data_IF_204180142680
#
_entry.id   IF_204180142680
#
_cell.length_a   1.000
_cell.length_b   1.000
_cell.length_c   1.000
_cell.angle_alpha   90.00
_cell.angle_beta   90.00
_cell.angle_gamma   90.00
#
_symmetry.space_group_name_H-M   'P 1'
#
loop_
_entity.id
_entity.type
_entity.pdbx_description
1 polymer ?
#
# COMPACT_ATOMS: atom_id res chain seq x y z
N UNK A 1 12.72 -19.85 -8.61
CA UNK A 1 12.68 -18.29 -8.14
C UNK A 1 10.63 -18.01 -8.41
N UNK A 2 10.25 -17.07 -8.69
CA UNK A 2 8.78 -16.77 -9.10
C UNK A 2 9.27 -15.92 -10.26
N UNK A 3 8.40 -16.37 -12.09
CA UNK A 3 8.61 -15.61 -12.72
C UNK A 3 7.71 -14.61 -12.85
N UNK A 4 6.44 -14.68 -12.50
CA UNK A 4 5.75 -13.59 -12.79
C UNK A 4 5.00 -12.81 -11.09
N UNK A 5 5.38 -13.45 -10.18
CA UNK A 5 5.18 -13.02 -8.72
C UNK A 5 5.62 -11.92 -8.20
N UNK A 6 5.42 -10.66 -8.32
CA UNK A 6 6.22 -9.73 -7.83
C UNK A 6 5.77 -9.78 -6.22
N UNK A 7 6.37 -8.72 -5.41
CA UNK A 7 5.99 -8.58 -3.88
C UNK A 7 4.65 -8.45 -4.00
N UNK A 8 3.93 -7.67 -4.79
CA UNK A 8 2.77 -7.47 -3.99
C UNK A 8 1.91 -8.24 -5.53
N UNK A 9 1.67 -9.05 -6.22
CA UNK A 9 0.81 -9.87 -6.99
C UNK A 9 2.10 -9.72 -8.24
N UNK A 10 0.94 -10.14 -9.65
CA UNK A 10 1.30 -9.93 -11.04
C UNK A 10 1.09 -8.58 -11.77
N UNK A 11 2.15 -7.72 -12.27
CA UNK A 11 2.18 -6.43 -13.17
C UNK A 11 3.19 -6.57 -14.22
N UNK A 12 2.29 -5.75 -15.09
CA UNK A 12 2.91 -6.08 -16.40
C UNK A 12 2.16 -4.91 -17.22
N UNK A 13 2.13 -5.18 -18.47
CA UNK A 13 1.47 -4.13 -19.63
C UNK A 13 0.39 -5.23 -20.08
N UNK A 14 -0.52 -5.01 -21.12
CA UNK A 14 -0.82 -6.14 -21.61
C UNK A 14 -0.33 -7.01 -22.71
N UNK A 15 0.58 -6.68 -23.01
CA UNK A 15 1.55 -8.12 -23.22
C UNK A 15 2.19 -8.90 -22.57
N UNK A 16 2.76 -8.39 -21.59
CA UNK A 16 2.91 -9.18 -20.28
C UNK A 16 1.64 -9.79 -19.76
N UNK A 17 0.91 -8.96 -19.19
CA UNK A 17 -0.87 -10.04 -18.83
C UNK A 17 -2.09 -9.23 -19.21
N UNK A 18 -1.90 -10.14 -20.58
CA UNK A 18 -2.85 -10.38 -21.75
C UNK A 18 -3.63 -10.65 -21.30
N UNK A 19 -5.00 -11.18 -21.83
CA UNK A 19 -6.05 -11.98 -21.44
C UNK A 19 -6.04 -13.38 -21.01
N UNK A 20 -5.18 -13.98 -22.16
CA UNK A 20 -4.75 -15.82 -22.32
C UNK A 20 -4.20 -15.84 -21.11
N UNK A 21 -3.09 -14.96 -20.41
CA UNK A 21 -2.11 -15.27 -19.11
C UNK A 21 -3.21 -15.15 -18.03
N UNK A 22 -3.99 -14.39 -18.29
CA UNK A 22 -5.09 -13.84 -16.98
C UNK A 22 -5.99 -14.96 -16.49
N UNK A 23 -6.46 -15.74 -17.80
CA UNK A 23 -7.44 -16.80 -17.97
C UNK A 23 -6.43 -18.07 -16.85
N UNK A 24 -5.07 -17.85 -17.85
CA UNK A 24 -4.49 -19.15 -16.84
C UNK A 24 -3.94 -18.90 -15.57
N UNK A 25 -3.34 -17.70 -15.27
CA UNK A 25 -3.46 -17.43 -13.71
C UNK A 25 -4.82 -17.42 -12.82
N UNK A 26 -5.55 -17.34 -13.25
CA UNK A 26 -6.48 -17.36 -12.34
C UNK A 26 -7.35 -19.02 -12.18
N UNK A 27 -7.26 -19.85 -13.40
CA UNK A 27 -6.80 -21.10 -13.46
C UNK A 27 -6.06 -21.81 -12.23
N UNK A 28 -4.86 -21.08 -12.07
CA UNK A 28 -3.97 -21.16 -11.09
C UNK A 28 -3.99 -21.16 -9.22
N UNK A 29 -4.66 -20.12 -9.70
CA UNK A 29 -5.26 -19.44 -8.34
C UNK A 29 -6.63 -20.25 -7.73
N UNK A 30 -7.75 -20.40 -8.43
CA UNK A 30 -8.52 -20.93 -8.17
C UNK A 30 -8.05 -22.47 -7.74
N UNK A 31 -7.34 -22.97 -8.48
CA UNK A 31 -7.03 -24.41 -8.05
C UNK A 31 -6.01 -24.73 -6.29
N UNK A 32 -5.06 -23.37 -6.39
CA UNK A 32 -4.48 -23.16 -5.36
C UNK A 32 -5.36 -22.94 -3.95
N UNK A 33 -6.83 -22.39 -4.08
CA UNK A 33 -7.55 -22.02 -3.04
C UNK A 33 -8.36 -22.82 -3.04
N UNK A 34 -7.97 -24.45 -4.11
CA UNK A 34 -8.90 -25.48 -3.23
C UNK A 34 -10.71 -25.17 -3.86
N UNK A 35 -10.47 -24.62 -5.39
CA UNK A 35 -12.00 -24.17 -5.89
C UNK A 35 -12.87 -23.72 -5.38
N UNK A 36 -12.16 -22.85 -4.12
CA UNK A 36 -13.71 -22.09 -2.76
C UNK A 36 -13.97 -21.17 -3.62
N UNK A 37 -14.90 -20.50 -2.94
CA UNK A 37 -15.29 -19.14 -3.18
C UNK A 37 -14.06 -18.31 -3.13
N UNK A 38 -14.15 -17.41 -4.06
CA UNK A 38 -13.05 -16.60 -4.63
C UNK A 38 -14.07 -14.90 -4.81
N UNK A 39 -13.62 -13.67 -4.35
CA UNK A 39 -13.70 -12.91 -4.88
C UNK A 39 -13.57 -12.15 -6.34
N UNK A 40 -13.89 -11.34 -7.09
CA UNK A 40 -13.05 -10.53 -7.65
C UNK A 40 -13.64 -9.01 -7.89
N UNK A 41 -12.82 -8.20 -8.16
CA UNK A 41 -12.78 -6.89 -7.87
C UNK A 41 -11.77 -6.17 -9.19
N UNK A 42 -11.73 -5.13 -9.65
CA UNK A 42 -10.93 -4.21 -10.53
C UNK A 42 -11.04 -2.68 -10.27
N UNK A 43 -9.83 -2.16 -10.47
CA UNK A 43 -9.98 -0.90 -10.17
C UNK A 43 -10.60 -0.26 -11.98
N UNK A 44 -10.14 0.64 -12.34
CA UNK A 44 -10.95 1.74 -13.30
C UNK A 44 -10.16 1.80 -14.57
N UNK A 45 -8.76 1.25 -14.40
CA UNK A 45 -7.82 0.91 -15.81
C UNK A 45 -8.63 0.61 -17.02
N UNK A 46 -8.76 1.17 -18.53
CA UNK A 46 -9.32 0.69 -19.17
C UNK A 46 -9.23 -0.87 -19.93
N UNK A 47 -7.95 -1.48 -19.29
CA UNK A 47 -8.00 -3.02 -19.66
C UNK A 47 -8.84 -4.15 -18.48
N UNK A 48 -9.11 -3.24 -17.36
CA UNK A 48 -9.44 -3.91 -16.19
C UNK A 48 -10.74 -4.99 -16.52
N UNK A 49 -11.24 -4.54 -17.32
CA UNK A 49 -13.02 -4.92 -17.69
C UNK A 49 -12.69 -6.39 -18.32
N UNK A 50 -11.66 -5.94 -19.77
CA UNK A 50 -10.65 -7.33 -20.06
C UNK A 50 -10.34 -8.20 -19.33
N UNK A 51 -9.62 -8.11 -18.85
CA UNK A 51 -8.96 -8.91 -17.97
C UNK A 51 -9.99 -9.41 -16.60
N UNK A 52 -11.09 -8.60 -16.41
CA UNK A 52 -11.65 -9.20 -15.56
C UNK A 52 -12.61 -10.44 -15.92
N UNK A 53 -12.53 -10.15 -17.04
CA UNK A 53 -13.64 -11.10 -17.78
C UNK A 53 -12.68 -12.42 -18.34
N UNK A 54 -11.43 -12.61 -18.52
CA UNK A 54 -10.14 -13.59 -18.14
C UNK A 54 -10.62 -14.01 -17.26
N UNK A 55 -10.16 -13.24 -16.34
CA UNK A 55 -10.20 -14.01 -14.71
C UNK A 55 -11.41 -14.57 -14.01
N UNK A 56 -12.22 -14.23 -14.53
CA UNK A 56 -13.44 -14.82 -13.98
C UNK A 56 -14.37 -15.89 -14.91
N UNK A 57 -13.37 -16.16 -16.17
CA UNK A 57 -13.62 -17.41 -16.72
C UNK A 57 -12.62 -18.62 -16.30
N UNK A 58 -11.33 -17.73 -16.03
CA UNK A 58 -10.05 -19.00 -15.16
C UNK A 58 -10.48 -19.50 -14.34
N UNK A 59 -11.27 -18.88 -13.32
CA UNK A 59 -12.09 -19.17 -11.78
C UNK A 59 -13.16 -20.58 -12.18
N UNK A 60 -14.05 -19.84 -12.90
CA UNK A 60 -15.46 -20.62 -13.50
C UNK A 60 -14.70 -22.29 -14.34
N UNK A 61 -13.87 -21.91 -15.00
CA UNK A 61 -13.08 -22.91 -15.49
C UNK A 61 -12.64 -23.99 -14.28
N UNK A 62 -12.03 -23.70 -13.26
CA UNK A 62 -11.71 -24.62 -12.51
C UNK A 62 -12.68 -24.88 -11.20
N UNK A 63 -13.99 -24.44 -11.28
CA UNK A 63 -15.00 -24.73 -10.13
C UNK A 63 -15.14 -23.95 -9.14
N UNK A 64 -14.58 -22.65 -9.25
CA UNK A 64 -14.67 -21.58 -7.99
C UNK A 64 -16.10 -21.46 -8.24
N UNK A 65 -16.72 -20.65 -7.04
CA UNK A 65 -17.86 -19.91 -6.66
C UNK A 65 -17.16 -18.02 -6.69
N UNK A 66 -17.64 -17.78 -7.80
CA UNK A 66 -17.39 -16.37 -8.37
C UNK A 66 -18.37 -15.10 -7.53
N UNK A 67 -17.72 -14.08 -7.00
CA UNK A 67 -18.23 -13.03 -6.31
C UNK A 67 -18.12 -12.60 -7.49
N UNK A 68 -18.07 -11.40 -8.06
CA UNK A 68 -17.78 -10.11 -9.15
C UNK A 68 -18.29 -9.19 -7.82
N UNK A 69 -17.14 -8.28 -7.01
CA UNK A 69 -17.50 -6.87 -6.29
C UNK A 69 -17.36 -5.36 -7.10
N UNK A 70 -17.14 -5.48 -8.83
CA UNK A 70 -17.40 -4.70 -9.74
C UNK A 70 -16.03 -3.46 -9.93
N UNK A 71 -15.87 -2.25 -9.77
CA UNK A 71 -14.97 -1.25 -9.71
C UNK A 71 -15.50 -1.04 -8.12
N UNK A 72 -13.75 -1.15 -7.52
CA UNK A 72 -13.92 -0.71 -5.91
C UNK A 72 -12.61 -0.70 -5.98
N UNK A 73 -11.91 0.25 -4.71
CA UNK A 73 -10.41 0.25 -3.59
C UNK A 73 -10.24 -0.95 -3.07
N UNK A 74 -8.82 -1.30 -3.51
CA UNK A 74 -8.35 -2.66 -3.02
C UNK A 74 -8.65 -2.36 -1.41
N UNK A 75 -8.64 -1.74 -0.30
CA UNK A 75 -8.77 -1.73 0.80
C UNK A 75 -10.27 -2.21 1.29
N UNK A 76 -11.44 -1.87 -0.09
CA UNK A 76 -12.89 -2.36 0.02
C UNK A 76 -12.83 -3.53 -0.08
N UNK A 77 -12.48 -4.22 -1.28
CA UNK A 77 -12.42 -5.28 -2.01
C UNK A 77 -11.44 -6.27 -0.37
N UNK A 78 -10.72 -5.93 0.06
CA UNK A 78 -9.92 -7.13 0.91
C UNK A 78 -10.60 -6.50 2.26
N UNK A 79 -11.43 -5.79 2.34
CA UNK A 79 -12.21 -5.89 3.96
C UNK A 79 -13.73 -6.80 3.31
N UNK A 80 -13.79 -6.62 2.21
CA UNK A 80 -15.34 -7.91 1.61
C UNK A 80 -14.70 -9.22 1.86
N UNK A 81 -13.23 -9.28 1.85
CA UNK A 81 -13.04 -10.60 1.59
C UNK A 81 -13.08 -11.45 3.09
N UNK A 82 -12.68 -11.14 4.17
CA UNK A 82 -13.33 -11.19 5.74
C UNK A 82 -14.66 -11.19 5.64
N UNK A 83 -15.26 -10.53 5.72
CA UNK A 83 -16.76 -10.19 5.59
C UNK A 83 -17.54 -11.08 4.67
N UNK A 84 -17.12 -11.20 3.91
CA UNK A 84 -17.93 -12.67 3.41
C UNK A 84 -17.36 -13.97 3.33
N UNK A 85 -16.00 -14.31 4.25
CA UNK A 85 -15.71 -15.20 4.33
C UNK A 85 -15.14 -16.18 3.48
N UNK A 86 -14.57 -15.53 2.36
CA UNK A 86 -14.49 -15.85 1.07
C UNK A 86 -13.09 -16.66 1.04
N UNK A 87 -12.63 -17.82 0.38
CA UNK A 87 -11.38 -18.44 0.50
C UNK A 87 -10.40 -17.60 -0.64
N UNK A 88 -10.18 -16.58 -1.24
CA UNK A 88 -9.25 -15.93 -1.61
C UNK A 88 -10.47 -14.59 -2.56
N UNK A 89 -9.03 -13.83 -2.94
CA UNK A 89 -9.53 -12.60 -3.88
C UNK A 89 -8.28 -12.13 -4.86
N UNK A 90 -8.85 -11.23 -5.58
CA UNK A 90 -8.22 -11.11 -7.12
C UNK A 90 -8.55 -9.85 -7.75
N UNK A 91 -8.08 -8.94 -7.23
CA UNK A 91 -7.82 -7.65 -7.44
C UNK A 91 -7.57 -7.29 -8.75
N UNK A 92 -7.81 -6.80 -9.67
CA UNK A 92 -7.15 -6.48 -11.07
C UNK A 92 -6.92 -5.08 -10.95
N UNK A 93 -5.63 -4.34 -10.49
CA UNK A 93 -5.35 -3.09 -10.39
C UNK A 93 -3.80 -3.14 -10.70
N UNK A 94 -3.26 -2.46 -10.90
CA UNK A 94 -1.80 -1.56 -11.02
C UNK A 94 -1.19 -0.87 -10.04
N UNK A 95 -2.54 -0.43 -9.15
CA UNK A 95 -2.05 0.65 -8.30
C UNK A 95 -1.62 2.29 -8.70
N UNK A 96 -0.44 2.43 -7.94
CA UNK A 96 0.20 3.79 -8.85
C UNK A 96 0.69 3.59 -10.01
N UNK A 97 1.08 2.74 -11.06
CA UNK A 97 1.39 2.57 -12.14
C UNK A 97 0.61 3.39 -13.23
N UNK A 98 1.65 3.61 -13.95
CA UNK A 98 0.97 4.69 -15.52
C UNK A 98 -0.29 3.64 -15.71
N UNK A 99 -0.69 4.25 -16.81
CA UNK A 99 -2.18 3.78 -17.21
C UNK A 99 -1.73 2.36 -18.34
N UNK A 100 -1.25 2.48 -18.70
CA UNK A 100 -0.97 1.03 -19.70
C UNK A 100 -0.62 -0.38 -18.99
N UNK A 101 -0.50 0.03 -17.86
CA UNK A 101 -0.10 -1.33 -16.46
C UNK A 101 -1.16 -1.82 -15.80
N UNK A 102 -1.47 -2.85 -15.88
CA UNK A 102 -2.42 -3.57 -15.04
C UNK A 102 -1.79 -4.76 -14.11
N UNK A 103 -2.81 -5.55 -13.70
CA UNK A 103 -2.10 -6.68 -12.60
C UNK A 103 -2.95 -7.65 -12.20
N UNK A 104 -2.90 -8.22 -11.63
CA UNK A 104 -3.54 -9.46 -10.52
C UNK A 104 -2.81 -9.39 -9.22
N UNK A 105 -3.14 -8.49 -8.06
CA UNK A 105 -3.07 -8.84 -6.89
C UNK A 105 -4.20 -9.70 -6.14
N UNK A 106 -3.41 -11.00 -5.69
CA UNK A 106 -4.03 -12.17 -5.61
C UNK A 106 -3.82 -12.10 -3.43
N UNK A 107 -4.79 -12.02 -2.78
CA UNK A 107 -5.35 -12.12 -1.33
C UNK A 107 -5.97 -13.42 -0.54
N UNK A 108 -5.07 -13.95 0.02
CA UNK A 108 -5.90 -15.68 0.96
C UNK A 108 -7.33 -15.23 1.40
N UNK A 109 -7.57 -16.00 2.14
CA UNK A 109 -8.86 -16.05 2.72
C UNK A 109 -8.30 -15.81 4.55
N UNK A 110 -7.39 -15.46 4.83
CA UNK A 110 -6.94 -14.91 5.93
C UNK A 110 -6.81 -12.92 5.75
N UNK A 111 -7.07 -12.81 4.53
CA UNK A 111 -6.70 -10.93 4.22
C UNK A 111 -5.10 -11.14 4.00
N UNK A 112 -4.63 -12.11 3.99
CA UNK A 112 -3.00 -11.39 3.86
C UNK A 112 -2.25 -11.92 1.81
N UNK A 113 -1.85 -10.92 1.22
CA UNK A 113 -1.53 -10.70 -0.11
C UNK A 113 -0.47 -11.79 0.06
N UNK A 114 -0.73 -12.86 -1.38
CA UNK A 114 0.08 -13.28 -1.99
C UNK A 114 1.55 -12.99 -1.74
N UNK A 115 2.89 -13.51 -1.07
CA UNK A 115 3.93 -12.96 -1.58
C UNK A 115 4.55 -13.82 -2.56
N UNK A 116 5.77 -13.31 -2.61
CA UNK A 116 6.63 -13.84 -4.01
C UNK A 116 6.99 -15.32 -3.51
N UNK A 117 7.22 -15.64 -2.59
CA UNK A 117 7.67 -17.20 -2.29
C UNK A 117 6.34 -18.21 -2.66
N UNK A 118 5.12 -17.54 -2.13
CA UNK A 118 3.63 -18.10 -2.24
C UNK A 118 3.32 -17.95 -3.37
N UNK A 119 3.66 -16.80 -4.50
CA UNK A 119 3.24 -16.88 -5.88
C UNK A 119 4.11 -17.85 -6.46
N UNK A 120 5.28 -18.86 -6.44
CA UNK A 120 6.02 -19.63 -6.85
C UNK A 120 5.26 -21.32 -6.64
N UNK A 121 4.69 -21.56 -5.91
CA UNK A 121 3.29 -22.46 -5.49
C UNK A 121 2.35 -21.92 -6.51
N UNK A 122 1.92 -21.30 -6.84
CA UNK A 122 0.80 -21.04 -8.04
C UNK A 122 1.09 -21.22 -9.14
N UNK A 123 2.58 -20.33 -9.46
CA UNK A 123 2.82 -20.96 -10.68
C UNK A 123 3.39 -22.09 -11.09
N UNK A 124 3.06 -23.02 -10.46
CA UNK A 124 3.70 -24.60 -10.52
C UNK A 124 2.68 -25.06 -11.57
N UNK A 125 1.41 -24.82 -11.26
CA UNK A 125 0.04 -24.96 -11.30
C UNK A 125 -0.67 -24.47 -12.47
N UNK A 126 0.52 -23.40 -13.50
CA UNK A 126 0.10 -23.13 -14.40
C UNK A 126 0.11 -23.68 -15.64
N UNK A 127 -0.97 -23.75 -16.84
CA UNK A 127 -1.42 -24.79 -17.46
C UNK A 127 -1.49 -26.05 -17.11
N UNK A 128 -1.83 -26.57 -15.78
CA UNK A 128 -1.96 -28.18 -15.67
C UNK A 128 -3.45 -28.05 -14.21
N UNK A 129 -4.06 -26.94 -14.49
CA UNK A 129 -5.21 -27.09 -13.56
C UNK A 129 -6.21 -28.06 -14.54
N UNK A 130 -6.78 -29.20 -13.70
CA UNK A 130 -7.58 -29.68 -14.31
C UNK A 130 -8.87 -29.12 -14.30
N UNK A 131 -9.99 -28.77 -15.12
CA UNK A 131 -10.74 -28.06 -15.51
C UNK A 131 -12.00 -28.63 -14.58
N UNK A 132 -12.82 -27.85 -14.18
CA UNK A 132 -14.24 -28.81 -13.49
C UNK A 132 -15.50 -29.17 -14.70
N UNK A 133 -15.86 -30.35 -13.98
CA UNK A 133 -17.06 -30.64 -14.42
C UNK A 133 -18.13 -29.95 -14.83
N UNK A 134 -19.19 -30.03 -15.87
CA UNK A 134 -20.10 -29.59 -16.42
C UNK A 134 -21.09 -29.07 -15.17
N UNK A 135 -20.86 -30.07 -14.31
CA UNK A 135 -22.26 -30.46 -13.01
C UNK A 135 -21.37 -28.85 -11.74
N UNK A 136 -20.35 -29.22 -11.94
CA UNK A 136 -19.60 -28.01 -11.29
C UNK A 136 -19.16 -26.57 -11.19
N UNK A 137 -19.64 -26.15 -13.05
CA UNK A 137 -20.26 -24.87 -12.87
C UNK A 137 -20.56 -23.70 -12.10
N UNK A 138 -20.55 -22.51 -11.52
CA UNK A 138 -21.55 -21.82 -10.86
C UNK A 138 -21.78 -20.64 -11.97
N UNK A 139 -22.71 -20.07 -11.57
CA UNK A 139 -22.98 -18.47 -12.67
C UNK A 139 -22.15 -17.46 -11.54
N UNK A 140 -21.94 -16.60 -11.90
CA UNK A 140 -21.10 -15.65 -11.51
C UNK A 140 -22.41 -14.73 -10.60
N UNK A 141 -21.93 -14.64 -9.32
CA UNK A 141 -22.79 -13.54 -8.45
C UNK A 141 -22.46 -11.84 -8.01
N UNK A 142 -23.13 -10.97 -8.95
CA UNK A 142 -22.76 -9.58 -8.51
C UNK A 142 -22.85 -9.00 -7.18
N UNK A 143 -22.09 -8.30 -6.78
CA UNK A 143 -22.60 -7.79 -5.45
C UNK A 143 -21.76 -6.42 -5.31
N UNK A 144 -22.72 -5.27 -5.27
CA UNK A 144 -22.93 -3.79 -5.74
C UNK A 144 -22.75 -2.76 -4.64
N UNK A 145 -23.31 -3.94 -2.77
CA UNK A 145 -22.88 -3.13 -2.11
C UNK A 145 -21.58 -2.48 -1.29
N UNK A 146 -20.45 -3.16 -1.53
CA UNK A 146 -19.49 -3.67 -0.68
C UNK A 146 -18.71 -1.92 -0.46
N UNK A 147 -18.70 -0.73 -1.13
CA UNK A 147 -18.59 0.35 -0.84
C UNK A 147 -19.34 0.63 0.41
N UNK A 148 -20.43 0.74 0.38
CA UNK A 148 -21.71 1.16 1.46
C UNK A 148 -21.54 -0.13 3.13
N UNK A 149 -21.13 -1.33 2.93
CA UNK A 149 -21.03 -1.92 3.87
C UNK A 149 -19.21 -1.52 4.49
N UNK A 150 -18.20 -1.13 3.87
CA UNK A 150 -17.09 -0.83 4.37
C UNK A 150 -17.29 0.71 5.13
N UNK A 151 -17.95 1.71 4.50
CA UNK A 151 -18.56 2.85 4.82
C UNK A 151 -18.91 2.96 6.09
N UNK A 152 -20.17 1.32 6.63
CA UNK A 152 -20.62 1.61 7.56
C UNK A 152 -19.94 0.70 9.04
N UNK A 153 -18.98 0.07 8.64
CA UNK A 153 -17.52 -0.36 9.35
C UNK A 153 -17.00 0.84 9.54
N UNK A 154 -16.16 1.39 8.61
CA UNK A 154 -15.26 2.55 8.74
C UNK A 154 -16.62 3.13 10.12
N UNK A 155 -17.25 3.95 10.17
CA UNK A 155 -18.30 4.72 10.68
C UNK A 155 -18.46 4.37 12.12
N UNK A 156 -18.60 3.59 12.10
CA UNK A 156 -18.38 2.33 13.63
C UNK A 156 -17.55 2.25 14.45
N UNK A 157 -16.31 2.44 14.19
CA UNK A 157 -14.85 2.65 14.55
C UNK A 157 -14.60 4.11 14.65
N UNK A 158 -15.51 5.25 14.29
CA UNK A 158 -15.22 6.13 14.33
C UNK A 158 -15.94 7.45 15.67
N UNK A 159 -15.76 8.59 15.40
CA UNK A 159 -16.91 9.68 16.40
C UNK A 159 -17.36 10.64 15.61
N UNK A 160 -18.72 9.88 15.17
CA UNK A 160 -19.25 11.08 13.79
C UNK A 160 -19.38 12.29 14.09
N UNK A 161 -19.82 12.41 15.67
CA UNK A 161 -20.40 13.63 16.04
C UNK A 161 -19.56 14.99 16.19
N UNK A 162 -18.23 14.44 16.35
CA UNK A 162 -17.14 15.25 16.38
C UNK A 162 -17.10 15.72 15.10
N UNK A 163 -16.97 15.25 14.00
CA UNK A 163 -16.57 15.89 12.90
C UNK A 163 -17.62 16.74 12.19
N UNK A 164 -18.53 15.72 12.65
CA UNK A 164 -20.52 16.45 11.97
C UNK A 164 -20.18 18.25 13.17
N UNK A 165 -20.14 17.96 14.26
CA UNK A 165 -19.85 19.42 15.28
C UNK A 165 -18.66 20.23 14.44
N UNK A 166 -17.27 19.95 13.66
CA UNK A 166 -16.62 21.06 13.95
C UNK A 166 -16.54 20.95 12.26
N UNK A 167 -17.32 20.14 11.41
CA UNK A 167 -17.48 20.88 9.62
C UNK A 167 -16.52 21.05 9.12
N UNK A 168 -15.53 20.07 9.49
CA UNK A 168 -14.07 20.55 8.49
C UNK A 168 -14.14 20.38 7.16
N UNK A 169 -13.58 21.59 6.34
CA UNK A 169 -13.70 21.75 4.79
C UNK A 169 -12.51 20.75 4.82
N UNK A 170 -12.59 20.12 3.79
CA UNK A 170 -11.79 19.23 3.18
C UNK A 170 -11.53 18.75 1.61
N UNK A 171 -9.92 19.21 1.15
CA UNK A 171 -10.06 18.94 -0.73
C UNK A 171 -9.40 17.67 -0.46
N UNK A 172 -10.50 17.36 -1.19
CA UNK A 172 -10.00 15.60 -2.20
C UNK A 172 -9.55 15.50 -3.33
N UNK A 173 -8.31 14.87 -3.81
CA UNK A 173 -7.68 14.92 -4.92
C UNK A 173 -7.77 13.28 -5.10
N UNK A 174 -9.00 13.09 -6.04
CA UNK A 174 -9.06 11.59 -6.19
C UNK A 174 -7.93 10.93 -7.44
N UNK A 175 -7.07 11.94 -8.11
CA UNK A 175 -6.58 11.41 -9.23
C UNK A 175 -7.40 10.45 -10.28
N UNK A 176 -8.83 11.12 -10.70
CA UNK A 176 -9.51 10.04 -11.47
C UNK A 176 -9.45 8.30 -11.11
N UNK A 177 -9.56 7.58 -9.53
CA UNK A 177 -8.96 6.65 -9.11
C UNK A 177 -10.13 6.35 -8.71
N UNK A 178 -10.31 4.83 -8.01
CA UNK A 178 -11.89 4.19 -7.79
C UNK A 178 -12.12 4.80 -6.00
N UNK A 179 -11.11 5.43 -5.29
CA UNK A 179 -11.45 6.18 -4.35
C UNK A 179 -12.47 7.15 -4.43
N UNK A 180 -12.74 7.66 -5.85
CA UNK A 180 -13.99 7.84 -5.93
C UNK A 180 -15.68 7.30 -5.87
N UNK A 181 -15.42 6.21 -5.80
CA UNK A 181 -16.60 5.26 -5.21
C UNK A 181 -16.87 5.60 -3.70
N UNK A 182 -15.90 6.13 -3.00
CA UNK A 182 -16.15 5.72 -1.47
C UNK A 182 -15.99 6.96 -0.92
N UNK A 183 -14.65 8.00 -0.86
CA UNK A 183 -14.13 8.63 0.03
C UNK A 183 -15.16 9.89 0.08
N UNK A 184 -15.75 10.59 -0.85
CA UNK A 184 -16.21 11.97 -0.95
C UNK A 184 -17.79 11.63 -0.10
N UNK A 185 -18.63 10.51 -0.40
CA UNK A 185 -19.88 9.99 0.35
C UNK A 185 -19.58 9.55 1.73
N UNK A 186 -18.15 9.11 2.03
CA UNK A 186 -17.94 8.66 3.19
C UNK A 186 -17.82 9.97 4.46
N UNK A 187 -16.96 11.33 3.48
CA UNK A 187 -16.46 12.27 4.86
C UNK A 187 -17.62 13.10 4.74
N UNK A 188 -18.55 13.16 3.58
CA UNK A 188 -19.64 14.22 3.18
C UNK A 188 -20.46 13.32 4.35
N UNK A 189 -21.07 12.01 4.74
CA UNK A 189 -22.07 11.97 5.59
C UNK A 189 -21.16 11.69 7.27
N UNK A 190 -19.98 11.82 7.30
CA UNK A 190 -18.87 12.11 8.42
C UNK A 190 -19.56 13.54 9.00
N UNK A 191 -20.06 14.46 7.68
CA UNK A 191 -20.66 16.47 8.24
C UNK A 191 -19.25 16.83 7.58
N UNK A 192 -18.38 16.61 6.93
CA UNK A 192 -17.39 17.18 6.13
C UNK A 192 -17.87 18.09 5.07
N UNK A 193 -17.54 19.35 5.04
CA UNK A 193 -17.56 20.39 3.95
C UNK A 193 -16.56 19.72 2.70
N UNK A 194 -16.72 19.19 1.92
CA UNK A 194 -15.89 18.65 0.81
C UNK A 194 -15.79 19.69 -0.83
N UNK A 195 -14.16 19.52 -1.52
CA UNK A 195 -14.24 19.94 -2.55
C UNK A 195 -13.62 19.13 -3.36
N UNK A 196 -13.68 18.59 -4.41
CA UNK A 196 -12.91 17.48 -5.24
C UNK A 196 -12.53 17.91 -6.24
N UNK A 197 -11.51 17.36 -6.43
CA UNK A 197 -10.87 17.65 -7.80
C UNK A 197 -10.43 16.06 -8.57
N UNK A 198 -10.25 16.02 -9.87
CA UNK A 198 -10.23 14.64 -10.18
C UNK A 198 -11.02 13.50 -9.99
N UNK A 199 -12.34 13.86 -9.64
CA UNK A 199 -13.14 13.37 -9.02
C UNK A 199 -14.13 12.06 -10.36
N UNK A 200 -14.18 12.37 -11.50
CA UNK A 200 -14.04 11.14 -12.22
C UNK A 200 -13.48 10.22 -12.44
N UNK A 201 -13.60 8.56 -12.78
CA UNK A 201 -12.50 7.80 -12.73
C UNK A 201 -12.92 7.47 -13.94
N UNK A 202 -11.70 7.65 -14.57
CA UNK A 202 -10.98 7.92 -15.92
C UNK A 202 -9.60 6.97 -15.90
N UNK A 203 -9.51 5.89 -16.41
CA UNK A 203 -8.35 4.85 -16.94
C UNK A 203 -6.66 5.29 -17.28
N UNK A 204 -7.50 6.41 -17.84
CA UNK A 204 -6.10 7.26 -18.86
C UNK A 204 -5.79 8.37 -18.17
N UNK A 205 -5.43 8.70 -16.61
CA UNK A 205 -5.39 9.28 -15.27
C UNK A 205 -4.99 10.62 -15.81
N UNK A 206 -6.48 11.23 -16.47
CA UNK A 206 -5.85 12.80 -17.33
C UNK A 206 -5.53 13.95 -16.32
N UNK A 207 -6.04 14.15 -14.89
CA UNK A 207 -6.13 15.16 -14.21
C UNK A 207 -4.35 15.09 -13.16
N UNK A 208 -3.83 13.62 -13.28
CA UNK A 208 -2.02 13.70 -12.37
C UNK A 208 -1.86 12.39 -12.55
N UNK A 209 -0.43 11.78 -12.68
CA UNK A 209 0.11 10.72 -12.55
C UNK A 209 -0.84 9.95 -11.10
N UNK A 210 -0.79 8.81 -11.40
CA UNK A 210 -1.72 7.67 -10.16
C UNK A 210 -1.08 8.03 -8.93
N UNK A 211 0.21 8.06 -8.78
CA UNK A 211 1.02 8.33 -7.43
C UNK A 211 1.16 9.42 -7.04
N UNK A 212 0.47 9.82 -5.69
CA UNK A 212 0.53 11.17 -4.89
C UNK A 212 1.94 11.70 -4.78
N UNK A 213 2.71 11.81 -5.34
CA UNK A 213 3.88 12.65 -5.04
C UNK A 213 3.79 14.17 -4.70
N UNK A 214 4.46 14.37 -4.17
CA UNK A 214 4.41 16.29 -4.37
C UNK A 214 4.46 16.83 -5.46
N UNK A 215 5.47 16.36 -6.18
CA UNK A 215 5.02 17.01 -7.65
C UNK A 215 3.78 16.85 -8.66
N UNK A 216 2.99 15.80 -7.96
CA UNK A 216 2.00 15.54 -8.67
C UNK A 216 0.61 16.07 -8.26
N UNK A 217 0.46 16.31 -7.33
CA UNK A 217 -0.24 16.93 -6.17
C UNK A 217 -0.11 18.85 -6.27
N UNK A 218 0.37 19.43 -6.97
CA UNK A 218 0.51 20.83 -6.70
C UNK A 218 -0.62 21.48 -6.66
N UNK A 219 -1.85 21.01 -7.55
CA UNK A 219 -3.42 21.58 -7.87
C UNK A 219 -3.79 21.73 -6.79
N UNK A 220 -3.79 20.40 -5.70
CA UNK A 220 -4.08 20.10 -4.53
C UNK A 220 -3.60 21.21 -3.14
N UNK A 221 -2.03 21.25 -3.73
CA UNK A 221 -1.65 22.55 -2.55
C UNK A 221 -2.00 23.43 -2.83
N UNK A 222 -2.20 24.36 -3.96
CA UNK A 222 -2.58 25.29 -4.52
C UNK A 222 -4.14 25.51 -3.95
N UNK A 223 -4.81 24.72 -3.89
CA UNK A 223 -6.48 25.01 -3.54
C UNK A 223 -6.22 24.72 -2.03
N UNK A 224 -5.87 24.06 -1.82
CA UNK A 224 -5.87 24.44 0.15
C UNK A 224 -5.48 25.97 0.50
N UNK A 225 -4.16 26.15 -0.05
CA UNK A 225 -3.79 27.69 0.34
C UNK A 225 -4.72 28.31 -0.01
N UNK A 226 -5.47 28.59 -1.21
CA UNK A 226 -6.45 29.47 -1.50
C UNK A 226 -7.83 29.49 -0.87
N UNK A 227 -8.38 28.39 -0.53
CA UNK A 227 -9.45 27.93 -0.41
C UNK A 227 -9.56 28.58 1.61
N UNK A 228 -8.43 28.21 1.78
CA UNK A 228 -7.80 28.09 3.43
C UNK A 228 -9.03 26.78 4.03
N UNK A 229 -8.61 25.65 3.37
CA UNK A 229 -9.40 24.64 3.47
C UNK A 229 -8.37 23.70 4.85
N UNK A 230 -9.02 23.07 5.58
CA UNK A 230 -8.44 22.56 7.14
C UNK A 230 -7.53 21.62 6.32
N UNK A 231 -7.48 20.55 5.64
CA UNK A 231 -6.63 19.85 4.95
C UNK A 231 -7.13 19.47 3.28
N UNK A 232 -5.98 19.15 2.71
CA UNK A 232 -5.97 18.53 1.25
C UNK A 232 -5.93 17.06 1.58
N UNK A 233 -6.28 16.21 0.91
CA UNK A 233 -6.01 14.20 1.02
C UNK A 233 -6.34 14.12 -0.36
N UNK A 234 -5.03 13.26 -0.92
CA UNK A 234 -4.45 12.72 -2.15
C UNK A 234 -4.55 10.92 -1.77
N UNK A 235 -5.11 10.28 -2.80
CA UNK A 235 -4.64 8.61 -3.14
C UNK A 235 -4.08 8.46 -4.17
N UNK A 236 -3.23 7.06 -4.76
CA UNK A 236 -3.14 6.49 -5.53
C UNK A 236 -4.19 5.59 -6.54
N UNK A 237 -4.32 5.11 -7.42
CA UNK A 237 -5.38 4.87 -8.53
C UNK A 237 -6.61 3.70 -7.70
N UNK A 238 -5.62 2.85 -6.27
CA UNK A 238 -6.65 2.02 -6.20
C UNK A 238 -7.25 2.31 -4.74
N UNK A 239 -6.59 3.24 -3.89
CA UNK A 239 -6.84 3.66 -2.65
C UNK A 239 -6.13 3.31 -1.80
N UNK A 240 -5.04 2.74 -1.59
CA UNK A 240 -4.01 1.51 -0.19
C UNK A 240 -3.49 2.88 -0.40
N UNK A 241 -2.60 3.87 -0.60
CA UNK A 241 -1.86 4.81 -0.47
C UNK A 241 -2.48 6.21 -0.29
N UNK A 242 -1.97 6.88 0.75
CA UNK A 242 -2.68 8.30 1.03
C UNK A 242 -1.53 9.12 1.29
N UNK A 243 -1.61 10.63 1.23
CA UNK A 243 -0.70 11.62 1.22
C UNK A 243 -1.77 12.74 1.88
N UNK A 244 -1.08 14.11 2.22
CA UNK A 244 -2.34 15.00 3.18
C UNK A 244 -1.04 16.03 2.60
N UNK A 245 -1.90 17.26 2.75
CA UNK A 245 -1.51 18.74 2.48
C UNK A 245 -2.34 19.02 3.75
N UNK A 246 -1.44 20.16 4.99
CA UNK A 246 -1.86 20.37 5.96
C UNK A 246 -2.28 21.94 5.26
N UNK A 247 -3.25 22.31 6.45
CA UNK A 247 -4.14 23.76 6.15
C UNK A 247 -2.73 24.88 6.26
N UNK A 248 -1.67 24.72 6.19
CA UNK A 248 -0.56 25.85 5.31
C UNK A 248 -0.56 25.50 4.42
N UNK A 249 -0.63 24.32 3.43
CA UNK A 249 -0.25 24.11 2.11
C UNK A 249 1.30 22.74 2.32
N UNK A 250 1.04 22.71 3.35
CA UNK A 250 3.10 21.78 3.10
C UNK A 250 2.22 20.23 3.02
N UNK A 251 3.12 20.09 2.19
CA UNK A 251 3.27 18.40 1.90
C UNK A 251 3.18 17.42 2.83
N UNK A 252 2.66 16.22 3.30
CA UNK A 252 2.58 15.49 4.16
C UNK A 252 3.31 14.07 3.43
N UNK A 253 4.22 14.10 3.82
CA UNK A 253 4.79 12.83 3.04
C UNK A 253 4.06 11.38 3.64
N UNK A 254 4.24 10.08 3.00
CA UNK A 254 3.64 8.82 3.35
C UNK A 254 3.98 8.28 5.05
N UNK A 255 5.67 8.47 5.25
CA UNK A 255 6.16 8.48 6.49
C UNK A 255 5.55 9.26 7.75
N UNK A 256 5.40 10.14 7.17
CA UNK A 256 4.86 11.18 8.91
C UNK A 256 3.37 11.08 8.66
N UNK A 257 2.17 10.60 7.57
CA UNK A 257 1.15 9.81 7.76
C UNK A 257 1.42 8.79 8.28
N UNK A 258 2.23 7.46 8.45
CA UNK A 258 1.96 6.22 8.92
C UNK A 258 2.62 6.68 10.64
N UNK A 259 3.37 7.28 11.00
CA UNK A 259 4.27 8.20 12.49
C UNK A 259 2.79 8.74 12.56
N UNK A 260 2.36 9.49 12.44
CA UNK A 260 1.04 10.53 12.74
C UNK A 260 -0.58 9.51 13.36
N UNK A 261 -0.50 8.21 12.11
CA UNK A 261 -1.55 7.38 12.29
C UNK A 261 -1.12 6.20 13.71
N UNK A 262 -0.03 5.93 14.08
CA UNK A 262 0.57 5.21 15.12
C UNK A 262 0.66 6.03 16.41
N UNK A 263 0.90 7.32 15.83
CA UNK A 263 0.70 8.09 17.55
C UNK A 263 -0.98 8.48 17.80
N UNK A 264 -1.57 8.85 17.14
CA UNK A 264 -3.65 8.52 16.95
C UNK A 264 -3.52 7.23 17.84
N UNK A 265 -3.32 5.66 17.50
CA UNK A 265 -3.65 4.92 17.35
C UNK A 265 -2.79 4.44 18.87
N UNK A 266 -1.68 4.83 19.23
CA UNK A 266 -1.61 4.26 20.18
C UNK A 266 -1.98 5.48 21.47
N UNK A 267 -2.41 6.30 21.22
CA UNK A 267 -3.46 7.11 22.23
C UNK A 267 -4.56 6.33 22.78
N UNK A 268 -5.62 6.00 21.58
CA UNK A 268 -6.26 4.83 21.91
C UNK A 268 -5.84 3.41 22.41
N UNK A 269 -5.22 2.68 22.15
CA UNK A 269 -4.88 1.22 22.61
C UNK A 269 -3.46 1.34 22.33
N UNK A 270 -2.89 0.79 23.40
CA UNK A 270 -1.38 0.25 23.14
C UNK A 270 -1.10 -0.91 22.88
N UNK A 271 0.24 -1.25 21.96
CA UNK A 271 0.43 -2.34 21.60
C UNK A 271 1.64 -2.36 20.74
N UNK A 272 2.10 -3.66 19.76
CA UNK A 272 3.02 -3.17 19.18
C UNK A 272 2.81 -2.57 17.70
N UNK A 273 3.82 -2.29 16.96
CA UNK A 273 3.62 -1.36 15.87
C UNK A 273 4.22 -2.22 14.71
N UNK A 274 3.89 -2.76 13.23
CA UNK A 274 4.59 -2.93 12.15
C UNK A 274 5.14 -2.33 11.46
N UNK A 275 5.94 -2.04 10.99
CA UNK A 275 6.46 -1.83 9.70
C UNK A 275 7.87 -2.17 8.96
N UNK A 276 7.81 -1.12 7.52
CA UNK A 276 8.84 -1.83 6.91
C UNK A 276 10.39 -1.24 7.28
N UNK A 277 11.09 -2.15 6.99
CA UNK A 277 12.64 -1.50 6.86
C UNK A 277 12.94 -0.38 6.11
N UNK A 278 12.07 0.37 5.44
CA UNK A 278 12.27 1.35 4.23
C UNK A 278 11.56 2.87 5.02
N UNK A 279 11.12 2.65 5.87
CA UNK A 279 10.12 3.53 6.73
C UNK A 279 10.72 4.22 7.58
N UNK A 280 10.80 5.44 8.05
CA UNK A 280 11.13 6.48 8.59
C UNK A 280 11.56 6.21 10.70
N UNK A 281 11.94 6.25 11.51
CA UNK A 281 12.62 5.54 12.37
C UNK A 281 11.67 6.37 13.28
N UNK A 282 11.02 7.53 12.68
CA UNK A 282 9.62 8.34 13.45
C UNK A 282 8.48 7.68 13.66
N UNK A 283 8.43 6.59 13.18
CA UNK A 283 7.37 5.81 13.42
C UNK A 283 7.84 5.07 14.84
N UNK A 284 9.39 4.41 14.89
CA UNK A 284 9.79 4.08 16.21
C UNK A 284 10.21 4.54 17.40
N UNK A 285 10.47 5.87 17.06
CA UNK A 285 10.25 7.04 18.10
C UNK A 285 9.17 6.69 18.62
N UNK A 286 7.96 7.52 17.79
CA UNK A 286 6.65 7.24 18.08
C UNK A 286 6.19 6.12 19.42
N UNK A 287 6.34 4.88 18.39
CA UNK A 287 6.08 3.95 19.58
C UNK A 287 6.68 3.40 20.32
N UNK A 288 7.93 3.89 20.95
CA UNK A 288 8.79 4.70 22.10
C UNK A 288 8.45 4.97 23.04
N UNK A 289 7.96 6.45 22.70
CA UNK A 289 7.44 7.08 23.78
C UNK A 289 5.69 6.45 24.79
N UNK A 290 5.36 5.57 24.00
CA UNK A 290 4.69 4.66 24.47
C UNK A 290 4.77 3.15 25.29
N UNK A 291 6.02 3.13 25.35
CA UNK A 291 6.63 1.89 25.72
C UNK A 291 6.15 0.37 24.54
N UNK A 292 5.87 0.82 23.28
CA UNK A 292 5.66 -0.14 22.67
C UNK A 292 6.49 -0.63 21.61
N UNK A 293 6.73 -1.69 21.24
CA UNK A 293 7.36 -2.27 20.05
C UNK A 293 7.38 -2.02 19.08
N UNK A 294 8.31 -1.90 18.13
CA UNK A 294 8.32 -1.68 16.68
C UNK A 294 9.25 -3.14 16.07
N UNK A 295 8.22 -3.55 14.91
CA UNK A 295 8.64 -4.33 14.24
C UNK A 295 8.66 -4.69 13.14
N UNK A 296 9.78 -4.50 12.34
CA UNK A 296 10.47 -4.31 11.27
C UNK A 296 10.41 -5.81 10.30
N UNK A 297 9.55 -5.16 9.22
CA UNK A 297 9.80 -6.53 8.06
C UNK A 297 10.41 -5.97 6.68
N UNK A 298 10.32 -6.93 5.75
CA UNK A 298 10.79 -6.82 4.81
C UNK A 298 9.90 -5.57 3.81
N UNK A 299 10.28 -4.96 2.84
CA UNK A 299 9.27 -4.09 2.05
C UNK A 299 8.10 -4.83 1.42
N UNK A 300 7.13 -4.49 1.51
CA UNK A 300 5.91 -5.48 0.80
C UNK A 300 4.79 -5.47 2.32
N UNK A 301 3.80 -5.12 1.48
CA UNK A 301 2.32 -5.60 2.62
C UNK A 301 2.57 -6.65 2.85
N UNK A 302 2.14 -7.94 2.02
CA UNK A 302 2.10 -9.42 2.65
C UNK A 302 3.17 -9.59 4.02
N UNK A 303 4.11 -8.86 3.83
CA UNK A 303 5.21 -8.90 5.16
C UNK A 303 4.90 -8.64 6.29
N UNK A 304 3.91 -7.27 6.42
CA UNK A 304 3.32 -6.51 7.54
C UNK A 304 2.33 -7.08 7.70
N UNK A 305 0.87 -7.64 7.04
CA UNK A 305 -0.39 -8.36 7.30
C UNK A 305 0.28 -9.96 7.78
N UNK A 306 1.36 -10.73 7.17
CA UNK A 306 1.28 -11.63 8.03
C UNK A 306 1.91 -12.06 9.10
N UNK A 307 2.78 -10.56 9.58
CA UNK A 307 3.23 -10.69 11.05
C UNK A 307 2.11 -10.07 11.92
N UNK A 308 1.18 -9.18 11.42
CA UNK A 308 -0.33 -8.73 12.51
C UNK A 308 -1.03 -9.68 12.09
N UNK A 309 -1.55 -10.94 11.80
CA UNK A 309 -2.33 -11.69 11.67
C UNK A 309 -1.93 -12.70 12.41
N UNK A 310 -0.66 -12.88 13.02
CA UNK A 310 0.05 -13.79 13.83
C UNK A 310 0.20 -13.06 14.99
N UNK A 311 -0.11 -12.07 15.53
CA UNK A 311 0.86 -10.96 16.25
C UNK A 311 0.14 -10.14 16.95
N UNK A 312 0.21 -9.67 17.98
CA UNK A 312 -0.60 -8.53 18.89
C UNK A 312 -0.29 -7.22 18.63
N UNK A 313 0.07 -6.63 17.10
CA UNK A 313 0.63 -5.31 16.40
C UNK A 313 -1.01 -4.58 16.48
N UNK A 314 -1.39 -3.54 16.59
CA UNK A 314 -2.41 -2.85 16.98
C UNK A 314 -2.79 -1.86 15.73
N UNK A 315 -1.56 -1.56 14.80
CA UNK A 315 -1.77 -1.08 13.48
C UNK A 315 -0.14 -1.47 13.03
N UNK A 316 -0.17 -1.40 11.17
CA UNK A 316 0.64 -1.58 11.06
C UNK A 316 0.97 -0.23 9.33
N UNK A 317 2.28 -0.09 9.19
CA UNK A 317 2.05 1.22 8.27
C UNK A 317 3.41 0.90 7.28
N UNK A 318 3.80 1.68 5.65
CA UNK A 318 4.90 2.01 5.54
C UNK A 318 5.16 3.54 4.98
N UNK A 319 6.48 3.81 4.55
CA UNK A 319 6.75 4.74 4.01
C UNK A 319 5.89 5.74 2.67
N UNK A 320 5.19 5.06 2.00
CA UNK A 320 4.29 5.22 0.99
C UNK A 320 2.84 5.98 1.74
N UNK A 321 2.70 5.83 2.56
CA UNK A 321 1.07 6.18 3.45
C UNK A 321 0.13 5.28 3.12
N UNK A 322 0.66 4.11 3.01
CA UNK A 322 0.26 2.68 3.06
C UNK A 322 -0.09 2.29 4.89
N UNK A 323 -0.96 2.63 5.35
CA UNK A 323 -1.50 2.43 7.01
C UNK A 323 -2.54 0.74 7.06
N UNK A 324 -2.07 0.26 7.97
CA UNK A 324 -3.09 -1.45 8.28
C UNK A 324 -3.92 -0.64 9.60
N UNK A 325 -5.32 -1.05 9.35
CA UNK A 325 -6.07 -0.65 10.73
C UNK A 325 -6.66 -1.96 10.96
N UNK A 326 -6.21 -3.52 12.12
CA UNK A 326 -6.32 -4.57 11.84
C UNK A 326 -8.00 -4.54 12.64
N UNK A 327 -8.55 -3.97 13.22
CA UNK A 327 -9.59 -3.85 13.28
C UNK A 327 -10.75 -3.81 11.96
N UNK A 328 -10.15 -3.19 10.94
CA UNK A 328 -11.28 -3.57 9.45
C UNK A 328 -10.79 -4.44 9.16
N UNK A 329 -9.66 -4.83 8.69
CA UNK A 329 -8.62 -5.79 7.48
C UNK A 329 -7.16 -5.41 8.12
N UNK A 330 -6.35 -6.79 7.35
CA UNK A 330 -5.24 -6.76 7.33
C UNK A 330 -4.18 -5.94 5.84
N UNK A 331 -5.47 -5.30 5.19
CA UNK A 331 -4.77 -4.60 4.33
C UNK A 331 -4.53 -3.13 4.52
N UNK A 332 -4.13 -2.34 3.77
CA UNK A 332 -3.73 -1.13 3.54
C UNK A 332 -4.87 -0.45 3.76
N UNK A 333 -5.40 0.77 3.86
CA UNK A 333 -6.87 1.37 3.72
C UNK A 333 -6.58 2.98 3.97
N UNK A 334 -6.15 3.37 2.70
CA UNK A 334 -5.99 4.88 2.85
C UNK A 334 -7.43 6.01 3.03
N UNK A 335 -8.79 4.64 2.79
CA UNK A 335 -9.71 5.65 3.62
C UNK A 335 -10.14 5.51 4.70
N UNK A 336 -9.98 4.52 5.31
CA UNK A 336 -10.37 4.86 6.77
C UNK A 336 -8.98 5.43 7.00
N UNK A 337 -7.92 5.47 7.20
CA UNK A 337 -6.62 6.39 7.49
C UNK A 337 -6.95 8.07 6.96
N UNK A 338 -7.48 8.49 5.79
CA UNK A 338 -8.22 9.32 5.87
C UNK A 338 -9.27 10.38 7.02
N UNK A 339 -10.55 9.06 7.15
CA UNK A 339 -11.31 9.75 8.42
C UNK A 339 -10.44 9.82 9.66
N UNK A 340 -9.37 8.65 10.03
CA UNK A 340 -9.08 8.72 11.07
C UNK A 340 -8.37 10.41 11.41
N UNK A 341 -7.19 10.59 10.19
CA UNK A 341 -6.75 11.94 10.36
C UNK A 341 -8.08 13.02 10.32
N UNK A 342 -9.04 12.90 9.44
CA UNK A 342 -10.22 14.09 9.63
C UNK A 342 -10.24 14.02 11.08
N UNK A 343 -10.72 13.12 12.03
CA UNK A 343 -11.79 12.99 13.21
C UNK A 343 -10.26 13.55 13.87
N UNK A 344 -8.92 13.49 13.58
CA UNK A 344 -7.97 14.46 14.29
C UNK A 344 -7.86 15.99 14.57
N UNK A 345 -8.07 16.06 13.39
CA UNK A 345 -8.04 17.61 13.15
C UNK A 345 -8.96 18.63 13.64
N UNK A 346 -10.22 17.75 14.17
CA UNK A 346 -11.41 18.35 14.83
C UNK A 346 -10.72 18.48 16.32
N UNK A 347 -9.98 18.07 16.59
CA UNK A 347 -9.35 18.97 17.66
C UNK A 347 -8.21 19.36 17.57
N UNK A 348 -7.27 19.54 16.60
CA UNK A 348 -6.01 20.69 15.98
C UNK A 348 -5.73 20.47 14.89
N UNK A 349 -5.20 21.82 14.38
CA UNK A 349 -4.54 21.72 13.30
C UNK A 349 -3.81 20.31 12.76
N UNK A 350 -3.57 19.79 11.51
CA UNK A 350 -3.21 18.83 11.12
C UNK A 350 -1.65 19.17 11.16
N UNK A 351 -1.21 20.44 11.00
CA UNK A 351 0.50 20.78 11.30
C UNK A 351 0.58 20.87 13.01
N UNK A 352 -0.46 21.34 13.81
CA UNK A 352 0.04 20.66 15.07
C UNK A 352 0.40 19.21 15.61
N UNK A 353 -0.18 18.30 14.64
CA UNK A 353 -0.36 17.05 15.33
C UNK A 353 0.80 17.11 14.31
N UNK A 354 1.56 17.24 13.18
CA UNK A 354 2.52 17.21 13.04
C UNK A 354 4.22 17.22 13.66
N UNK A 355 3.83 18.32 14.36
CA UNK A 355 5.02 18.73 15.41
C UNK A 355 5.14 17.61 16.60
N UNK A 356 3.76 16.63 16.86
CA UNK A 356 4.43 15.71 17.73
C UNK A 356 5.40 14.36 17.42
N UNK A 357 5.45 14.42 16.27
CA UNK A 357 6.22 13.60 15.05
C UNK A 357 7.72 14.72 15.06
N UNK A 358 8.62 13.24 15.37
CA UNK A 358 9.94 13.75 15.27
C UNK A 358 10.56 14.25 14.09
N UNK A 359 11.21 14.83 13.62
CA UNK A 359 11.46 15.39 12.52
C UNK A 359 12.65 14.73 11.99
N UNK A 360 12.81 13.82 10.59
CA UNK A 360 14.02 13.34 9.95
C UNK A 360 14.21 13.42 8.18
N UNK A 361 15.18 13.50 8.21
CA UNK A 361 15.51 14.23 6.77
C UNK A 361 15.91 12.59 5.86
N UNK A 362 15.29 12.36 4.87
CA UNK A 362 15.70 11.59 4.04
C UNK A 362 16.12 12.04 2.53
N UNK A 363 16.72 11.20 2.58
CA UNK A 363 17.67 11.43 1.28
C UNK A 363 17.68 9.89 0.33
N UNK A 364 17.78 9.89 -0.82
CA UNK A 364 17.45 8.54 -1.90
C UNK A 364 18.74 8.63 -3.02
N UNK A 365 19.16 7.60 -3.35
CA UNK A 365 19.73 8.06 -4.16
C UNK A 365 20.09 6.51 -5.41
N UNK A 366 20.32 6.07 -6.44
CA UNK A 366 20.57 4.84 -7.00
C UNK A 366 22.01 4.81 -7.79
N UNK A 367 22.45 3.54 -8.05
CA UNK A 367 23.82 3.01 -8.35
C UNK A 367 23.23 2.04 -9.63
N UNK A 368 23.99 2.19 -10.50
CA UNK A 368 23.41 1.34 -11.87
C UNK A 368 24.61 0.42 -11.48
N UNK A 369 23.65 -1.18 -11.54
CA UNK A 369 24.46 -2.11 -11.24
C UNK A 369 23.41 -3.47 -11.83
N UNK A 370 24.29 -4.27 -12.62
CA UNK A 370 23.95 -5.33 -13.41
C UNK A 370 23.44 -6.05 -12.46
N UNK A 371 22.71 -7.57 -12.95
CA UNK A 371 21.77 -8.45 -12.07
C UNK A 371 23.16 -9.00 -11.74
N UNK A 372 24.12 -9.30 -12.23
CA UNK A 372 24.72 -10.45 -12.12
C UNK A 372 25.99 -10.02 -10.89
N UNK A 373 26.16 -8.49 -10.78
CA UNK A 373 26.60 -8.11 -9.91
C UNK A 373 25.73 -7.70 -8.56
N UNK A 374 25.16 -7.47 -8.59
CA UNK A 374 23.86 -6.96 -7.20
C UNK A 374 23.85 -7.45 -5.92
N UNK A 375 24.02 -9.12 -5.87
CA UNK A 375 24.66 -9.57 -4.91
C UNK A 375 26.15 -9.38 -4.48
N UNK A 376 27.48 -9.00 -5.40
CA UNK A 376 28.55 -9.06 -4.59
C UNK A 376 28.30 -7.59 -4.19
N UNK A 377 27.85 -6.89 -4.70
CA UNK A 377 27.75 -5.08 -4.20
C UNK A 377 27.41 -5.64 -2.84
N UNK A 378 26.31 -6.29 -2.11
CA UNK A 378 25.30 -6.22 -1.01
C UNK A 378 26.27 -7.42 -0.36
N UNK A 379 27.30 -8.01 -0.49
CA UNK A 379 27.77 -8.70 0.34
C UNK A 379 28.91 -7.99 0.79
N UNK A 380 29.94 -6.91 -0.61
CA UNK A 380 30.79 -6.47 0.31
C UNK A 380 30.15 -5.03 0.89
N UNK A 381 28.53 -4.20 0.70
CA UNK A 381 28.16 -3.71 1.75
C UNK A 381 28.09 -4.27 3.26
N UNK A 382 27.86 -5.55 2.98
CA UNK A 382 27.16 -6.20 4.49
C UNK A 382 29.12 -6.25 5.02
N UNK A 383 30.16 -6.90 4.42
CA UNK A 383 31.19 -7.22 5.49
C UNK A 383 31.78 -5.57 5.93
N UNK A 384 32.01 -4.36 4.93
CA UNK A 384 31.88 -3.14 5.06
C UNK A 384 31.50 -2.97 6.47
N UNK A 385 30.10 -2.99 6.75
CA UNK A 385 29.26 -2.30 7.60
C UNK A 385 29.36 -3.14 9.08
N UNK A 386 29.81 -4.32 8.91
CA UNK A 386 30.13 -5.18 9.69
C UNK A 386 31.22 -4.77 11.03
N UNK A 387 31.99 -4.69 9.78
CA UNK A 387 33.72 -4.09 10.23
C UNK A 387 33.74 -2.86 10.82
N UNK A 388 32.50 -1.79 10.97
CA UNK A 388 32.37 -0.67 11.42
C UNK A 388 31.90 -0.73 12.89
N UNK A 389 31.51 -1.70 13.17
CA UNK A 389 30.55 -1.78 14.18
C UNK A 389 29.05 -0.77 14.43
N UNK A 390 27.84 -1.60 14.26
CA UNK A 390 26.68 -1.20 14.68
C UNK A 390 25.75 -1.92 14.16
N UNK A 391 24.47 -2.07 14.09
CA UNK A 391 23.53 -3.02 13.86
C UNK A 391 22.89 -2.99 12.33
N UNK A 392 23.74 -3.98 12.27
CA UNK A 392 23.52 -4.13 10.92
C UNK A 392 22.32 -5.73 10.34
N UNK A 393 21.65 -5.34 9.34
CA UNK A 393 20.38 -6.36 9.36
C UNK A 393 20.33 -6.33 8.12
N UNK A 394 20.19 -7.69 7.66
CA UNK A 394 20.24 -8.42 5.95
C UNK A 394 18.77 -8.86 6.08
N UNK A 395 17.89 -8.33 5.70
CA UNK A 395 16.61 -8.31 5.03
C UNK A 395 16.37 -9.15 3.87
N UNK A 396 16.36 -10.72 3.87
CA UNK A 396 16.54 -11.71 2.59
C UNK A 396 18.00 -11.54 1.99
N UNK A 397 18.01 -11.63 0.38
CA UNK A 397 19.05 -11.59 -0.35
C UNK A 397 18.90 -10.17 -0.51
N UNK A 398 18.14 -9.41 -0.56
CA UNK A 398 18.18 -8.33 -1.48
C UNK A 398 18.42 -6.94 -0.98
N UNK A 399 18.33 -7.30 0.42
CA UNK A 399 18.63 -6.02 1.16
C UNK A 399 18.97 -5.37 2.31
N UNK A 400 19.99 -4.26 3.08
CA UNK A 400 20.65 -4.58 3.67
C UNK A 400 20.71 -3.05 5.00
N UNK A 401 20.14 -3.11 6.02
CA UNK A 401 20.11 -1.93 6.64
C UNK A 401 21.03 -2.08 7.60
N UNK A 402 21.38 -0.60 8.00
CA UNK A 402 22.39 -0.25 8.87
C UNK A 402 22.32 0.49 9.82
N UNK A 403 21.83 0.17 10.91
CA UNK A 403 21.14 1.48 11.87
C UNK A 403 22.16 2.16 12.81
N UNK A 404 22.06 3.64 13.26
CA UNK A 404 22.86 4.11 14.30
C UNK A 404 21.47 4.99 14.74
N UNK A 405 21.95 5.53 16.16
CA UNK A 405 20.90 6.18 17.11
C UNK A 405 20.31 6.89 16.51
N UNK A 406 20.53 8.00 15.37
CA UNK A 406 19.69 8.97 15.34
C UNK A 406 19.37 8.81 13.83
N UNK A 407 20.08 7.58 13.27
CA UNK A 407 19.75 7.91 11.57
C UNK A 407 20.03 6.30 11.22
N UNK A 408 19.50 6.03 9.73
CA UNK A 408 19.97 4.64 9.19
C UNK A 408 20.06 4.52 8.03
N UNK A 409 21.02 3.73 7.01
CA UNK A 409 20.83 3.72 5.97
C UNK A 409 20.43 2.47 5.03
N UNK A 410 19.93 1.89 4.26
CA UNK A 410 18.99 1.20 3.29
C UNK A 410 20.22 1.29 2.00
N UNK A 411 20.34 -0.39 1.58
CA UNK A 411 21.18 -1.01 0.49
C UNK A 411 20.48 -1.97 -0.05
N UNK A 412 19.51 -1.64 -1.24
CA UNK A 412 18.44 -2.70 -1.91
C UNK A 412 18.93 -2.72 -2.94
N UNK A 413 18.92 -4.29 -3.58
CA UNK A 413 19.04 -4.76 -5.38
C UNK A 413 17.31 -4.41 -5.52
N UNK A 414 17.34 -3.71 -6.91
CA UNK A 414 15.97 -3.66 -7.78
C UNK A 414 15.50 -4.87 -7.90
N UNK A 415 14.55 -5.27 -7.91
CA UNK A 415 14.04 -6.54 -8.54
C UNK A 415 13.26 -5.84 -10.10
N UNK A 416 13.31 -4.96 -10.13
CA UNK A 416 12.76 -4.25 -11.72
C UNK A 416 13.70 -3.67 -13.01
N UNK A 417 14.85 -3.03 -12.02
CA UNK A 417 15.90 -2.36 -12.81
C UNK A 417 17.15 -2.81 -12.30
N UNK A 418 17.95 -2.43 -13.56
CA UNK A 418 19.53 -2.73 -12.88
C UNK A 418 20.34 -1.63 -12.57
N UNK A 419 19.70 -1.49 -11.02
CA UNK A 419 20.21 -0.44 -9.75
C UNK A 419 20.72 -1.23 -8.74
N UNK A 420 20.81 -0.33 -7.84
CA UNK A 420 21.16 -0.62 -6.22
C UNK A 420 20.52 0.70 -5.81
N UNK A 421 19.28 0.81 -4.60
CA UNK A 421 18.67 1.74 -4.40
C UNK A 421 18.90 1.90 -2.83
N UNK A 422 19.86 3.06 -2.69
CA UNK A 422 20.48 3.39 -1.48
C UNK A 422 19.38 4.68 -0.66
N UNK A 423 19.24 4.72 0.46
CA UNK A 423 17.85 5.23 1.36
C UNK A 423 18.57 5.62 2.39
N UNK A 424 18.79 6.74 2.69
CA UNK A 424 19.38 7.15 4.49
C UNK A 424 18.54 8.31 4.98
N UNK A 425 18.42 7.73 6.12
CA UNK A 425 17.48 9.18 7.16
C UNK A 425 18.79 9.39 7.85
N UNK A 426 18.37 11.07 8.95
CA UNK A 426 19.11 11.09 9.61
C UNK A 426 18.16 12.38 10.09
N UNK A 427 18.35 12.75 12.03
CA UNK A 427 17.80 13.63 12.31
C UNK A 427 18.05 15.34 11.62
N UNK A 428 19.47 15.48 10.57
CA UNK A 428 19.81 16.45 9.90
C UNK A 428 20.25 15.89 8.49
N UNK A 429 19.89 17.11 7.67
CA UNK A 429 19.92 16.76 6.25
C UNK A 429 21.65 16.70 5.88
N UNK A 430 21.97 17.31 6.34
CA UNK A 430 23.81 17.18 6.47
C UNK A 430 24.36 15.65 6.84
N UNK A 431 23.91 15.32 7.94
CA UNK A 431 24.39 14.00 8.09
C UNK A 431 23.23 12.41 7.45
N UNK A 432 22.23 13.19 7.10
CA UNK A 432 21.47 11.82 5.85
C UNK A 432 22.52 11.95 4.49
N UNK A 433 22.47 13.42 4.03
CA UNK A 433 23.20 13.19 3.08
C UNK A 433 25.17 12.64 2.88
N UNK A 434 25.67 13.34 4.11
CA UNK A 434 26.99 12.16 4.13
C UNK A 434 26.98 11.16 4.25
N UNK A 435 26.08 10.16 5.06
CA UNK A 435 25.34 8.81 5.03
C UNK A 435 25.22 8.21 3.61
N UNK A 436 24.29 8.87 2.70
CA UNK A 436 24.11 7.82 1.75
C UNK A 436 25.12 8.20 0.37
N UNK A 437 26.19 8.98 0.80
CA UNK A 437 27.20 9.49 -0.07
C UNK A 437 28.37 8.45 0.30
N UNK A 438 28.21 8.34 1.21
CA UNK A 438 29.11 6.84 1.71
C UNK A 438 29.06 5.52 1.48
N UNK A 439 27.61 5.11 1.20
CA UNK A 439 27.31 4.07 0.55
C UNK A 439 27.22 4.05 -0.41
N UNK A 440 26.66 5.27 -1.37
CA UNK A 440 26.66 5.61 -2.73
C UNK A 440 28.60 5.30 -3.25
N UNK A 441 29.12 5.70 -2.93
CA UNK A 441 30.67 5.74 -2.88
C UNK A 441 31.21 4.29 -3.29
N UNK A 442 30.58 3.38 -1.82
CA UNK A 442 30.81 2.33 -1.32
C UNK A 442 30.44 1.18 -2.70
N UNK A 443 28.79 1.41 -2.16
CA UNK A 443 28.08 0.49 -3.90
C UNK A 443 28.90 0.73 -5.22
N UNK A 444 29.06 1.93 -5.95
CA UNK A 444 29.79 2.30 -6.93
C UNK A 444 31.28 2.15 -7.42
N UNK A 445 32.15 1.13 -6.13
CA UNK A 445 33.33 0.76 -6.24
C UNK A 445 33.09 -0.68 -6.41
N UNK A 446 31.87 -1.35 -5.98
CA UNK A 446 31.95 -2.57 -6.19
C UNK A 446 30.66 -2.81 -7.09
N UNK A 447 30.29 -2.19 -7.94
CA UNK A 447 29.59 -2.52 -9.06
C UNK A 447 29.78 -2.62 -10.44
#
# INVERSE_FOLDING_TARGET
>A
MAKYFGTNGIRGTLEDVGPAFALQAAQAIGAHFKCGRMLVARDHRLTGELLRNAVVAGLQSAGCEVIDLGITTSPTAEFMLGKMKADGLIIITASHNPPEYNGLKVVDGKGISVSKERGEEIEKLFGNVKLADFGSIKPVQGHGTSAREHMDAMKALLHPDRIAKRKPFIILDLGNGTTATIAPQLLKELGCKILTINSHMDGHFPGRPSEPLEQNIQELIRMVKETKADCGIAWDGDGDRIVFVDEKGNFVVGDKVCALSVLLKLKEKNGDVVTTVATSKAVEDVASKFGCKTIYTRVGAPYMSDVMANGKAVIGGEEVGGVIWPELSLAKDGIFTAAKIVEAICEKPLSAWLKEIPAYYNVKTRVECSEKRKKAVLDGVWDHATSKGGRVIRHGDDAIRIDQVDSWVIIRASGTEPCIRIFGEAKSKDKAEALVKEYEKLARSLA
#
